data_IF_255276499694
#
_entry.id   IF_255276499694
#
_cell.length_a   1.000
_cell.length_b   1.000
_cell.length_c   1.000
_cell.angle_alpha   90.00
_cell.angle_beta   90.00
_cell.angle_gamma   90.00
#
_symmetry.space_group_name_H-M   'P 1'
#
loop_
_entity.id
_entity.type
_entity.pdbx_description
1 polymer ?
#
# COMPACT_ATOMS: atom_id res chain seq x y z
N UNK A 1 22.98 18.79 13.94
CA UNK A 1 21.67 18.51 13.52
C UNK A 1 20.63 19.94 12.83
N UNK A 2 20.59 20.86 13.97
CA UNK A 2 19.38 21.93 13.61
C UNK A 2 19.99 23.22 12.57
N UNK A 3 21.35 23.26 12.92
CA UNK A 3 21.78 23.94 11.67
C UNK A 3 21.92 23.60 9.83
N UNK A 4 21.93 21.97 10.03
CA UNK A 4 22.15 21.92 9.04
C UNK A 4 20.60 21.63 8.38
N UNK A 5 19.26 20.88 9.17
CA UNK A 5 17.90 21.31 8.46
C UNK A 5 17.68 22.72 8.11
N UNK A 6 18.19 23.53 8.65
CA UNK A 6 18.11 25.13 8.18
C UNK A 6 18.84 25.92 7.27
N UNK A 7 19.56 25.11 6.91
CA UNK A 7 20.47 25.14 5.62
C UNK A 7 20.04 25.07 3.99
N UNK A 8 20.32 26.07 3.32
CA UNK A 8 19.72 26.44 1.95
C UNK A 8 20.27 25.08 1.08
N UNK A 9 21.34 24.63 1.32
CA UNK A 9 21.65 23.69 0.33
C UNK A 9 21.53 22.30 0.24
N UNK A 10 20.43 21.91 1.56
CA UNK A 10 19.93 20.36 2.26
C UNK A 10 18.77 20.79 1.03
N UNK A 11 18.22 19.49 0.36
CA UNK A 11 17.27 18.85 -0.22
C UNK A 11 16.61 18.41 0.38
N UNK A 12 15.11 18.70 -0.26
CA UNK A 12 14.17 18.45 0.20
C UNK A 12 13.60 17.26 0.91
N UNK A 13 14.54 16.03 0.42
CA UNK A 13 14.30 14.81 1.16
C UNK A 13 14.92 14.47 2.35
N UNK A 14 16.41 15.36 2.29
CA UNK A 14 17.15 15.12 3.96
C UNK A 14 16.46 16.10 4.74
N UNK A 15 16.25 17.43 4.41
CA UNK A 15 15.60 18.41 5.01
C UNK A 15 14.30 17.70 6.09
N UNK A 16 13.33 16.74 5.55
CA UNK A 16 12.26 16.15 6.48
C UNK A 16 12.67 15.41 7.02
N UNK A 17 14.04 14.20 6.42
CA UNK A 17 14.88 13.25 7.27
C UNK A 17 15.39 14.14 8.91
N UNK A 18 16.02 15.04 7.99
CA UNK A 18 16.58 15.54 9.33
C UNK A 18 15.59 16.34 10.87
N UNK A 19 14.08 16.72 10.07
CA UNK A 19 13.24 16.89 11.04
C UNK A 19 12.53 15.89 12.02
N UNK A 20 12.80 14.64 11.35
CA UNK A 20 12.66 13.63 11.90
C UNK A 20 13.39 12.96 12.68
N UNK A 21 14.37 12.75 12.41
CA UNK A 21 15.54 12.65 13.39
C UNK A 21 16.13 13.73 14.47
N UNK A 22 15.64 14.73 14.38
CA UNK A 22 15.37 16.10 15.60
C UNK A 22 14.69 15.92 16.46
N UNK A 23 13.36 15.30 15.54
CA UNK A 23 12.03 15.27 16.95
C UNK A 23 12.68 13.57 17.69
N UNK A 24 12.95 12.61 17.26
CA UNK A 24 13.53 11.71 17.83
C UNK A 24 14.54 11.79 19.11
N UNK A 25 15.46 12.87 18.57
CA UNK A 25 16.40 12.90 19.39
C UNK A 25 16.11 13.93 20.52
N UNK A 26 15.34 14.56 20.70
CA UNK A 26 14.70 15.34 21.75
C UNK A 26 13.26 14.19 22.58
N UNK A 27 12.67 13.70 21.90
CA UNK A 27 11.66 12.80 22.38
C UNK A 27 12.62 11.69 23.46
N UNK A 28 13.91 11.16 22.83
CA UNK A 28 14.59 10.28 24.14
C UNK A 28 15.17 11.33 25.21
N UNK A 29 15.25 12.31 25.02
CA UNK A 29 15.24 13.43 26.08
C UNK A 29 14.74 14.21 26.94
N UNK A 30 13.32 13.44 26.53
CA UNK A 30 12.02 13.94 27.29
C UNK A 30 11.52 15.36 27.15
N UNK A 31 12.14 16.06 25.98
CA UNK A 31 11.06 17.40 24.97
C UNK A 31 10.34 17.11 24.26
N UNK A 32 9.28 16.68 24.88
CA UNK A 32 8.27 15.72 23.82
C UNK A 32 7.50 17.59 23.11
N UNK A 33 7.23 18.54 23.68
CA UNK A 33 6.57 19.21 22.91
C UNK A 33 7.75 19.92 21.78
N UNK A 34 8.52 20.44 21.79
CA UNK A 34 9.95 20.78 20.71
C UNK A 34 10.25 19.32 20.01
N UNK A 35 10.24 18.20 19.99
CA UNK A 35 9.87 16.92 19.03
C UNK A 35 8.69 16.72 18.74
N UNK A 36 7.47 17.53 19.02
CA UNK A 36 6.37 17.02 18.19
C UNK A 36 6.54 18.41 16.95
N UNK A 37 7.11 19.48 17.62
CA UNK A 37 7.40 20.92 16.40
C UNK A 37 7.63 19.91 15.43
N UNK A 38 9.52 19.18 15.59
CA UNK A 38 10.07 18.98 14.36
C UNK A 38 9.16 18.09 14.09
N UNK A 39 8.30 16.87 14.27
CA UNK A 39 7.37 16.31 13.69
C UNK A 39 6.70 16.64 12.80
N UNK A 40 5.64 17.44 13.39
CA UNK A 40 5.05 18.87 12.42
C UNK A 40 5.35 18.98 11.08
N UNK A 41 7.00 19.56 11.85
CA UNK A 41 7.76 20.10 10.54
C UNK A 41 8.09 19.01 9.51
N UNK A 42 8.28 18.15 9.53
CA UNK A 42 9.07 16.91 8.64
C UNK A 42 7.48 16.52 7.80
N UNK A 43 6.54 16.00 8.70
CA UNK A 43 5.10 16.42 8.25
C UNK A 43 5.06 16.73 7.11
N UNK A 44 4.86 18.14 7.46
CA UNK A 44 4.23 19.32 6.58
C UNK A 44 5.18 19.28 5.24
N UNK A 45 6.55 18.95 5.50
CA UNK A 45 7.47 18.85 4.23
C UNK A 45 7.65 17.66 2.99
N UNK A 46 7.11 16.40 4.03
CA UNK A 46 6.65 14.96 3.30
C UNK A 46 5.85 15.39 2.92
N UNK A 47 4.51 15.92 2.71
CA UNK A 47 3.41 16.12 2.63
C UNK A 47 3.51 16.68 1.25
N UNK A 48 4.35 17.75 0.88
CA UNK A 48 4.96 17.84 -0.32
C UNK A 48 5.39 17.49 -1.34
N UNK A 49 5.51 16.26 -0.95
CA UNK A 49 6.32 15.13 -2.11
C UNK A 49 4.66 13.74 -2.04
N UNK A 50 4.29 13.78 -0.84
CA UNK A 50 3.05 12.92 -1.51
C UNK A 50 2.50 13.35 -2.35
N UNK A 51 2.73 12.17 -3.44
CA UNK A 51 1.42 11.80 -4.62
C UNK A 51 0.24 11.55 -4.50
N UNK A 52 -0.46 10.84 -3.01
CA UNK A 52 -1.53 10.65 -2.68
C UNK A 52 -2.39 11.11 -3.63
N UNK A 53 -3.52 10.90 -4.58
CA UNK A 53 -4.36 11.50 -4.64
C UNK A 53 -5.92 10.48 -4.43
N UNK A 54 -6.65 10.51 -3.43
CA UNK A 54 -7.70 9.65 -2.88
C UNK A 54 -8.92 9.77 -4.17
N UNK A 55 -9.10 10.51 -5.12
CA UNK A 55 -9.78 10.31 -6.04
C UNK A 55 -9.35 9.41 -6.97
N UNK A 56 -8.37 8.83 -7.26
CA UNK A 56 -7.79 7.95 -7.78
C UNK A 56 -8.47 6.32 -7.35
N UNK A 57 -8.42 6.15 -6.04
CA UNK A 57 -8.68 5.00 -5.67
C UNK A 57 -9.99 5.20 -5.28
N UNK A 58 -10.68 6.22 -5.23
CA UNK A 58 -12.15 6.44 -5.03
C UNK A 58 -12.77 6.23 -6.32
N UNK A 59 -11.99 6.30 -7.78
CA UNK A 59 -12.42 5.92 -9.25
C UNK A 59 -12.15 4.61 -8.98
N UNK A 60 -11.35 4.18 -9.06
CA UNK A 60 -11.21 2.40 -9.26
C UNK A 60 -12.45 1.60 -8.36
N UNK A 61 -12.31 2.00 -7.17
CA UNK A 61 -13.28 1.63 -6.40
C UNK A 61 -14.99 1.50 -7.00
N UNK A 62 -15.20 2.71 -6.97
CA UNK A 62 -16.44 2.77 -7.91
C UNK A 62 -16.53 1.89 -9.50
N UNK A 63 -15.33 1.67 -10.17
CA UNK A 63 -15.54 1.27 -11.54
C UNK A 63 -15.31 -0.69 -11.24
N UNK A 64 -15.22 -1.09 -10.19
CA UNK A 64 -14.83 -2.57 -9.53
C UNK A 64 -16.08 -2.69 -9.23
N UNK A 65 -16.66 -1.51 -8.24
CA UNK A 65 -18.43 -1.63 -7.61
C UNK A 65 -19.45 -1.60 -9.04
N UNK A 66 -19.28 -0.72 -9.82
CA UNK A 66 -20.02 -0.70 -11.46
C UNK A 66 -19.92 -2.26 -12.20
N UNK A 67 -18.79 -2.75 -12.25
CA UNK A 67 -18.36 -3.52 -13.16
C UNK A 67 -18.65 -5.35 -12.73
N UNK A 68 -18.19 -5.78 -11.12
CA UNK A 68 -18.42 -7.08 -10.36
C UNK A 68 -19.82 -7.33 -9.84
N UNK A 69 -20.98 -7.12 -11.20
CA UNK A 69 -22.36 -7.03 -10.20
C UNK A 69 -22.44 -8.46 -10.40
N UNK A 70 -23.91 -8.89 -9.59
CA UNK A 70 -24.31 -10.34 -9.56
C UNK A 70 -24.39 -10.69 -11.42
N UNK A 71 -25.36 -10.21 -11.99
CA UNK A 71 -24.86 -10.51 -13.28
C UNK A 71 -23.59 -11.15 -14.14
N UNK A 72 -22.71 -9.90 -13.95
CA UNK A 72 -21.50 -10.23 -14.19
C UNK A 72 -20.89 -11.52 -13.42
N UNK A 73 -20.94 -12.14 -12.60
CA UNK A 73 -20.31 -13.22 -11.57
C UNK A 73 -21.32 -14.45 -12.25
N UNK A 74 -22.33 -14.24 -11.94
CA UNK A 74 -23.27 -14.95 -12.84
C UNK A 74 -23.48 -15.52 -14.14
N UNK A 75 -22.94 -14.94 -15.06
CA UNK A 75 -22.49 -14.81 -16.47
C UNK A 75 -21.37 -16.31 -16.59
N UNK A 76 -20.08 -15.78 -15.07
CA UNK A 76 -18.79 -16.63 -15.29
C UNK A 76 -18.89 -18.05 -14.74
N UNK A 77 -20.50 -18.31 -14.65
CA UNK A 77 -20.18 -19.77 -13.42
C UNK A 77 -19.66 -20.94 -14.12
N UNK A 78 -18.81 -21.52 -13.51
CA UNK A 78 -17.68 -22.19 -14.01
C UNK A 78 -16.46 -22.15 -14.55
N UNK A 79 -16.23 -20.77 -14.79
CA UNK A 79 -15.24 -20.45 -14.84
C UNK A 79 -14.21 -20.53 -13.82
N UNK A 80 -12.84 -20.95 -14.43
CA UNK A 80 -11.93 -20.88 -13.53
C UNK A 80 -11.36 -22.65 -13.28
N UNK A 81 -10.39 -22.68 -11.98
CA UNK A 81 -9.84 -23.79 -11.61
C UNK A 81 -10.62 -24.71 -10.49
N UNK A 82 -12.01 -25.72 -11.44
CA UNK A 82 -12.03 -26.58 -9.83
C UNK A 82 -11.80 -26.87 -8.93
N UNK A 83 -9.92 -26.80 -8.94
CA UNK A 83 -9.25 -26.97 -7.30
C UNK A 83 -9.61 -26.25 -6.17
N UNK A 84 -10.16 -27.04 -4.97
CA UNK A 84 -10.50 -26.35 -3.78
C UNK A 84 -8.88 -25.99 -3.41
N UNK A 85 -8.50 -26.46 -3.45
CA UNK A 85 -6.63 -26.28 -2.84
C UNK A 85 -6.08 -24.96 -2.81
N UNK A 86 -6.56 -23.58 -3.39
CA UNK A 86 -6.20 -22.67 -3.16
C UNK A 86 -7.07 -21.60 -2.57
N UNK A 87 -6.75 -21.10 -1.44
CA UNK A 87 -7.06 -20.52 -0.23
C UNK A 87 -7.08 -19.17 -0.49
N UNK A 88 -7.79 -18.38 -0.40
CA UNK A 88 -7.83 -16.54 -0.84
C UNK A 88 -7.81 -15.77 0.31
N UNK A 89 -6.78 -15.60 1.07
CA UNK A 89 -7.15 -14.08 2.18
C UNK A 89 -7.55 -12.84 1.67
N UNK A 90 -8.75 -12.61 1.71
CA UNK A 90 -9.25 -11.02 1.08
C UNK A 90 -9.27 -10.00 2.25
N UNK A 91 -8.63 -9.18 2.49
CA UNK A 91 -8.74 -7.79 3.13
C UNK A 91 -8.12 -6.58 2.77
N UNK A 92 -8.55 -5.95 3.96
CA UNK A 92 -7.66 -4.48 3.72
C UNK A 92 -6.18 -4.34 4.47
N UNK A 93 -5.30 -3.72 3.87
CA UNK A 93 -4.03 -3.87 4.40
C UNK A 93 -4.05 -4.02 5.83
N UNK A 94 -2.95 -4.30 6.80
CA UNK A 94 -3.10 -4.13 8.23
C UNK A 94 -4.71 -5.09 9.10
N UNK A 95 -5.41 -5.85 7.89
CA UNK A 95 -6.68 -5.74 8.88
C UNK A 95 -6.27 -7.97 9.42
N UNK A 96 -4.59 -8.22 9.96
CA UNK A 96 -4.61 -9.40 10.08
C UNK A 96 -4.68 -10.70 9.26
N UNK A 97 -4.49 -10.29 7.89
CA UNK A 97 -4.82 -11.77 7.27
C UNK A 97 -3.00 -12.74 7.37
N UNK A 98 -1.86 -11.94 7.73
CA UNK A 98 -0.78 -13.27 8.45
C UNK A 98 -1.18 -14.01 9.36
N UNK A 99 -2.06 -13.36 10.58
CA UNK A 99 -2.60 -14.20 11.33
C UNK A 99 -3.68 -15.07 10.90
N UNK A 100 -4.24 -14.79 10.22
CA UNK A 100 -5.63 -15.86 9.89
C UNK A 100 -4.66 -16.73 8.88
N UNK A 101 -3.82 -16.48 8.03
CA UNK A 101 -2.46 -16.97 7.20
C UNK A 101 -1.84 -18.02 7.90
N UNK A 102 -1.30 -17.83 9.44
CA UNK A 102 -0.60 -18.79 10.75
C UNK A 102 -1.98 -19.50 10.98
N UNK A 103 -3.30 -19.17 11.35
CA UNK A 103 -4.39 -20.47 11.90
C UNK A 103 -4.79 -20.84 10.71
N UNK A 104 -4.87 -21.18 9.19
CA UNK A 104 -5.04 -21.99 8.30
C UNK A 104 -3.71 -22.77 8.18
N UNK A 105 -2.75 -22.55 8.62
CA UNK A 105 -1.75 -23.14 7.85
C UNK A 105 -1.07 -24.05 9.45
N UNK A 106 -1.85 -23.87 10.51
CA UNK A 106 -1.61 -24.85 11.37
C UNK A 106 -2.36 -25.92 11.19
N UNK A 107 -3.14 -26.44 10.15
CA UNK A 107 -3.80 -27.36 9.50
C UNK A 107 -2.95 -28.27 8.89
N UNK A 108 -2.84 -29.51 9.12
CA UNK A 108 -2.06 -30.51 8.25
C UNK A 108 -2.08 -30.40 6.63
N UNK A 109 -3.34 -30.10 6.11
CA UNK A 109 -3.61 -30.09 4.76
C UNK A 109 -3.18 -28.41 3.93
N UNK A 110 -3.33 -27.83 4.79
CA UNK A 110 -3.32 -26.25 4.57
C UNK A 110 -1.63 -25.57 4.72
N UNK A 111 -1.00 -25.42 4.00
CA UNK A 111 0.28 -24.62 3.81
C UNK A 111 0.28 -23.56 3.37
N UNK A 112 1.04 -22.32 4.17
CA UNK A 112 1.03 -20.96 4.21
C UNK A 112 2.19 -20.54 3.05
N UNK A 113 1.52 -20.22 2.28
CA UNK A 113 2.34 -19.57 0.63
C UNK A 113 2.78 -18.26 0.85
N UNK A 114 2.98 -17.56 1.99
CA UNK A 114 2.95 -16.11 2.40
C UNK A 114 2.03 -15.24 1.35
N UNK A 115 2.95 -13.93 0.85
CA UNK A 115 2.16 -13.01 0.14
C UNK A 115 2.74 -13.42 -1.23
N UNK A 116 2.27 -13.94 -2.08
CA UNK A 116 2.61 -14.62 -3.45
C UNK A 116 2.36 -13.36 -4.89
N UNK A 117 3.28 -12.98 -5.30
CA UNK A 117 3.02 -11.85 -6.32
C UNK A 117 1.96 -12.31 -7.53
N UNK A 118 1.67 -13.53 -7.50
CA UNK A 118 1.10 -13.98 -8.93
C UNK A 118 -0.18 -13.52 -9.48
N UNK A 119 -0.53 -13.25 -8.57
CA UNK A 119 -1.79 -12.10 -9.16
C UNK A 119 -2.03 -11.21 -9.56
N UNK A 120 -0.95 -10.09 -9.11
CA UNK A 120 -0.47 -8.89 -9.50
C UNK A 120 0.00 -9.16 -10.85
N UNK A 121 1.21 -10.01 -11.02
CA UNK A 121 1.95 -10.34 -12.69
C UNK A 121 0.52 -10.43 -13.42
N UNK A 122 -0.07 -11.54 -13.13
CA UNK A 122 -1.42 -11.82 -13.75
C UNK A 122 -2.08 -10.42 -14.77
N UNK A 123 -2.32 -9.79 -13.45
CA UNK A 123 -3.23 -8.59 -13.60
C UNK A 123 -2.02 -7.47 -14.78
N UNK A 124 -1.22 -7.49 -14.69
CA UNK A 124 -0.37 -6.49 -15.39
C UNK A 124 -0.27 -7.25 -17.15
N UNK A 125 0.32 -8.39 -17.02
CA UNK A 125 0.24 -9.08 -18.09
C UNK A 125 -1.08 -8.81 -18.99
N UNK A 126 -2.20 -9.62 -18.56
CA UNK A 126 -3.25 -8.89 -19.03
C UNK A 126 -3.96 -7.88 -19.39
N UNK A 127 -2.75 -6.87 -18.10
CA UNK A 127 -3.53 -5.42 -18.86
C UNK A 127 -2.58 -4.83 -20.35
N UNK A 128 -1.12 -5.79 -20.17
CA UNK A 128 -0.23 -5.17 -21.26
C UNK A 128 -0.52 -5.85 -22.42
N UNK A 129 -1.63 -7.07 -22.36
CA UNK A 129 -2.35 -7.86 -23.69
C UNK A 129 -3.11 -7.01 -24.14
N UNK A 130 -3.84 -6.32 -23.71
CA UNK A 130 -5.28 -5.67 -23.82
C UNK A 130 -5.46 -4.22 -24.27
N UNK A 131 -3.98 -3.57 -23.76
CA UNK A 131 -3.97 -2.15 -23.99
C UNK A 131 -3.60 -1.66 -25.28
N UNK A 132 -4.67 -1.30 -25.97
CA UNK A 132 -3.85 -0.07 -26.75
C UNK A 132 -2.82 0.72 -27.10
N UNK A 133 -1.76 0.90 -27.91
CA UNK A 133 -0.70 0.94 -27.99
C UNK A 133 -0.32 2.08 -27.34
N UNK A 134 -1.10 2.83 -27.23
CA UNK A 134 -1.16 4.33 -26.08
C UNK A 134 -1.62 4.50 -25.09
N UNK A 135 -2.45 3.27 -24.41
CA UNK A 135 -2.03 3.34 -23.29
C UNK A 135 -1.94 3.94 -22.04
N UNK A 136 -1.62 4.96 -21.46
CA UNK A 136 -1.07 4.99 -20.10
C UNK A 136 -0.55 4.27 -19.28
N UNK A 137 0.30 3.66 -18.60
CA UNK A 137 0.62 2.54 -17.80
C UNK A 137 0.85 2.80 -16.40
N UNK A 138 -0.32 3.78 -16.44
CA UNK A 138 -0.69 3.60 -14.29
C UNK A 138 -1.90 4.00 -14.70
#
# INVERSE_FOLDING_TARGET
MTRYEADAGTTGVDRYHLCFALGKALEDRGEYATAFQYYARGNELKRRECRYRPEFLENLARLQAATCTADFFAARRGWGCPDAAPIFIVGLPRAGSTLIEQILASHSAVDGTMELPDIAHLVFDLHDRTAPPDSPRY
#
